data_IF_569494626571
#
_entry.id   IF_569494626571
#
_cell.length_a   1.000
_cell.length_b   1.000
_cell.length_c   1.000
_cell.angle_alpha   90.00
_cell.angle_beta   90.00
_cell.angle_gamma   90.00
#
_symmetry.space_group_name_H-M   'P 1'
#
loop_
_entity.id
_entity.type
_entity.pdbx_description
1 polymer ?
#
# COMPACT_ATOMS: atom_id res chain seq x y z
N UNK A 1 0.26 2.54 18.22
CA UNK A 1 0.62 1.04 18.37
C UNK A 1 0.47 0.94 16.95
N UNK A 2 -0.70 0.11 16.85
CA UNK A 2 -1.62 -0.31 15.71
C UNK A 2 -0.81 -0.53 14.45
N UNK A 3 -0.86 1.25 14.08
CA UNK A 3 -0.49 1.36 12.84
C UNK A 3 1.26 1.11 12.68
N UNK A 4 1.90 1.22 13.39
CA UNK A 4 3.36 0.71 13.61
C UNK A 4 3.47 -0.77 13.11
N UNK A 5 2.46 -1.72 14.07
CA UNK A 5 2.42 -3.10 14.05
C UNK A 5 1.92 -3.55 12.26
N UNK A 6 1.02 -2.59 12.24
CA UNK A 6 0.83 -2.99 10.61
C UNK A 6 1.51 -2.59 9.13
N UNK A 7 2.13 -1.83 9.51
CA UNK A 7 3.08 -1.35 8.74
C UNK A 7 4.39 -2.32 8.74
N UNK A 8 4.97 -2.68 9.98
CA UNK A 8 5.91 -3.79 10.55
C UNK A 8 5.89 -5.27 9.52
N UNK A 9 4.96 -5.22 10.01
CA UNK A 9 4.10 -7.12 9.33
C UNK A 9 3.81 -6.65 7.81
N UNK A 10 3.52 -5.75 7.33
CA UNK A 10 3.72 -5.45 5.70
C UNK A 10 5.04 -5.67 5.35
N UNK A 11 5.99 -4.74 5.92
CA UNK A 11 7.74 -4.68 5.38
C UNK A 11 8.05 -5.82 5.19
N UNK A 12 7.62 -6.89 6.49
CA UNK A 12 8.24 -8.11 7.12
C UNK A 12 8.19 -8.98 5.68
N UNK A 13 6.76 -8.84 5.93
CA UNK A 13 6.26 -10.57 5.13
C UNK A 13 6.01 -10.14 3.43
N UNK A 14 6.22 -8.78 3.33
CA UNK A 14 6.17 -8.32 2.00
C UNK A 14 7.89 -8.40 1.23
N UNK A 15 8.96 -7.91 2.05
CA UNK A 15 10.25 -8.17 1.49
C UNK A 15 10.65 -9.64 1.82
N UNK A 16 10.10 -10.79 2.69
CA UNK A 16 10.02 -11.97 2.38
C UNK A 16 9.57 -12.44 1.15
N UNK A 17 8.64 -12.29 0.53
CA UNK A 17 7.47 -12.61 -0.60
C UNK A 17 8.33 -12.03 -1.29
N UNK A 18 9.18 -10.95 -1.69
CA UNK A 18 9.93 -10.25 -2.81
C UNK A 18 11.37 -11.15 -2.87
N UNK A 19 12.00 -11.98 -2.15
CA UNK A 19 13.31 -11.99 -2.28
C UNK A 19 14.13 -12.56 -3.58
N UNK A 20 12.95 -13.32 -4.63
CA UNK A 20 13.54 -13.71 -5.46
C UNK A 20 12.65 -13.05 -6.83
N UNK A 21 12.40 -11.85 -6.80
CA UNK A 21 11.72 -11.10 -7.59
C UNK A 21 12.86 -9.70 -8.18
N UNK A 22 12.20 -8.93 -8.84
CA UNK A 22 12.81 -7.89 -9.34
C UNK A 22 11.87 -6.81 -8.76
N UNK A 23 11.62 -6.42 -7.10
CA UNK A 23 11.23 -5.93 -6.61
C UNK A 23 11.52 -5.53 -5.02
N UNK A 24 11.30 -4.70 -4.97
CA UNK A 24 11.26 -4.11 -3.53
C UNK A 24 10.25 -3.08 -2.82
N UNK A 25 10.15 -3.24 -1.56
CA UNK A 25 9.09 -2.97 -0.48
C UNK A 25 9.93 -1.57 0.00
N UNK A 26 9.66 -0.37 0.46
CA UNK A 26 10.46 0.62 0.92
C UNK A 26 9.40 1.05 1.83
N UNK A 27 9.84 1.83 2.95
CA UNK A 27 8.60 2.41 4.24
C UNK A 27 8.66 3.77 3.38
N UNK A 28 7.85 4.48 4.65
CA UNK A 28 7.62 6.18 4.75
C UNK A 28 7.92 6.97 4.41
N UNK A 29 9.17 6.90 4.97
CA UNK A 29 10.66 8.13 4.97
C UNK A 29 10.83 8.23 2.96
N UNK A 30 10.18 7.57 1.93
CA UNK A 30 10.34 7.70 0.69
C UNK A 30 8.64 8.63 0.44
N UNK A 31 8.75 9.43 -0.61
CA UNK A 31 7.49 10.26 -0.66
C UNK A 31 7.67 9.93 -2.57
N UNK A 32 6.06 9.94 -3.15
CA UNK A 32 6.29 9.78 -3.95
C UNK A 32 5.70 11.26 -4.84
N UNK A 33 6.19 11.27 -6.18
CA UNK A 33 5.55 12.47 -6.68
C UNK A 33 4.58 12.18 -8.05
N UNK A 34 4.30 13.13 -8.42
CA UNK A 34 2.88 12.95 -9.45
C UNK A 34 3.94 13.06 -10.42
N UNK A 35 3.14 13.09 -11.45
CA UNK A 35 3.81 13.82 -13.05
C UNK A 35 4.10 15.44 -13.31
N UNK A 36 2.88 15.69 -12.82
CA UNK A 36 2.84 17.24 -12.77
C UNK A 36 3.85 18.01 -12.09
N UNK A 37 4.25 17.36 -10.93
CA UNK A 37 5.06 17.64 -9.89
C UNK A 37 4.06 18.37 -8.80
N UNK A 38 2.45 18.83 -9.06
CA UNK A 38 2.04 19.62 -8.36
C UNK A 38 1.56 18.84 -6.47
N UNK A 39 2.03 17.61 -6.66
CA UNK A 39 1.85 16.37 -5.37
C UNK A 39 2.68 15.59 -5.08
N UNK A 40 3.62 15.81 -3.85
CA UNK A 40 4.19 14.95 -3.12
C UNK A 40 3.45 14.52 -2.06
N UNK A 41 3.71 13.22 -1.81
CA UNK A 41 2.71 12.24 -0.99
C UNK A 41 4.20 11.37 -0.23
N UNK A 42 3.73 11.01 0.80
CA UNK A 42 4.39 9.76 2.04
C UNK A 42 3.60 8.79 2.02
N UNK A 43 3.31 7.98 1.22
CA UNK A 43 2.82 6.29 1.61
C UNK A 43 3.14 5.55 2.84
N UNK A 44 2.43 4.71 3.17
CA UNK A 44 3.08 3.85 4.40
C UNK A 44 3.96 3.37 4.30
N UNK A 45 3.45 2.48 2.79
CA UNK A 45 4.52 1.51 1.82
C UNK A 45 4.59 1.87 0.43
N UNK A 46 5.61 1.57 -0.11
CA UNK A 46 5.49 1.67 -1.53
C UNK A 46 6.38 -0.15 -2.33
N UNK A 47 5.77 -0.67 -2.84
CA UNK A 47 6.50 -1.44 -3.81
C UNK A 47 6.84 -0.66 -5.08
N UNK A 48 8.51 -1.01 -5.40
CA UNK A 48 9.07 -0.63 -6.67
C UNK A 48 9.82 -1.35 -7.33
N UNK A 49 9.32 -1.78 -8.77
CA UNK A 49 9.81 -3.11 -9.64
C UNK A 49 10.76 -2.52 -10.77
N UNK A 50 11.67 -3.04 -10.65
CA UNK A 50 12.59 -2.92 -11.61
C UNK A 50 13.56 -1.78 -10.90
N UNK A 51 14.07 -0.72 -11.79
CA UNK A 51 15.11 0.15 -11.41
C UNK A 51 14.43 1.02 -10.92
N UNK A 52 14.43 1.79 -9.72
CA UNK A 52 13.66 3.01 -8.74
C UNK A 52 14.44 4.15 -9.96
N UNK A 53 12.78 5.17 -10.34
CA UNK A 53 13.11 5.97 -10.67
C UNK A 53 13.04 7.48 -9.88
N UNK A 54 14.34 7.92 -9.78
CA UNK A 54 14.35 9.48 -8.75
C UNK A 54 14.17 10.46 -9.33
N UNK A 55 13.34 11.15 -8.70
CA UNK A 55 13.11 13.02 -8.91
C UNK A 55 14.60 13.49 -9.26
N UNK A 56 15.58 13.54 -8.29
CA UNK A 56 16.49 14.36 -7.80
C UNK A 56 17.62 13.12 -6.39
N UNK A 57 18.66 14.16 -6.55
CA UNK A 57 19.39 13.72 -6.01
C UNK A 57 19.29 14.11 -4.32
N UNK A 58 18.49 14.86 -4.40
CA UNK A 58 18.42 15.75 -2.91
C UNK A 58 17.46 15.08 -2.14
N UNK A 59 16.53 14.05 -2.34
CA UNK A 59 15.18 13.33 -1.27
C UNK A 59 15.11 12.37 -1.90
N UNK A 60 14.39 11.52 -1.17
CA UNK A 60 14.05 10.38 -1.50
C UNK A 60 12.81 10.01 -2.01
N UNK A 61 12.51 11.00 -3.40
CA UNK A 61 11.15 10.86 -4.27
C UNK A 61 11.55 10.00 -5.68
N UNK A 62 10.26 8.91 -5.26
CA UNK A 62 10.42 7.89 -6.22
C UNK A 62 9.30 8.49 -7.46
N UNK A 63 9.49 7.96 -8.64
CA UNK A 63 8.78 8.77 -9.66
C UNK A 63 7.63 7.36 -10.12
N UNK A 64 8.36 6.38 -9.84
CA UNK A 64 7.83 4.94 -10.66
C UNK A 64 7.18 4.08 -9.54
N UNK A 65 6.41 4.36 -8.46
CA UNK A 65 5.81 2.79 -7.69
C UNK A 65 5.04 2.14 -7.89
N UNK A 66 4.72 1.14 -8.14
CA UNK A 66 3.79 0.07 -8.73
C UNK A 66 2.58 -0.26 -7.70
N UNK A 67 2.69 -0.86 -6.60
CA UNK A 67 2.16 -0.72 -5.61
C UNK A 67 2.25 0.40 -4.39
N UNK A 68 1.26 1.12 -3.64
CA UNK A 68 1.27 1.82 -2.75
C UNK A 68 0.44 1.17 -1.56
N UNK A 69 0.93 0.91 -0.23
CA UNK A 69 -0.13 1.09 0.72
C UNK A 69 0.17 2.18 1.82
N UNK A 70 -1.33 2.13 2.63
CA UNK A 70 -1.88 2.94 3.18
C UNK A 70 -2.30 2.49 4.44
N UNK A 71 -2.29 2.95 5.92
CA UNK A 71 -2.82 2.36 6.80
C UNK A 71 -3.81 3.44 7.12
N UNK A 72 -5.42 3.11 7.07
CA UNK A 72 -6.32 3.67 7.38
C UNK A 72 -6.59 3.62 8.88
N UNK A 73 -7.18 5.47 9.35
CA UNK A 73 -7.40 5.52 10.54
C UNK A 73 -8.07 6.85 10.50
N UNK A 74 -9.22 6.50 11.39
CA UNK A 74 -10.78 7.43 11.54
C UNK A 74 -10.73 8.86 10.87
N UNK A 75 -9.47 9.73 11.53
CA UNK A 75 -8.72 10.87 10.84
C UNK A 75 -8.16 10.62 9.27
N UNK A 76 -8.08 9.87 8.86
CA UNK A 76 -7.58 10.04 7.47
C UNK A 76 -8.26 9.19 6.11
N UNK A 77 -9.00 8.41 6.52
CA UNK A 77 -9.61 7.72 5.78
C UNK A 77 -10.10 8.68 4.39
N UNK A 78 -10.61 9.21 4.59
CA UNK A 78 -11.49 9.99 3.47
C UNK A 78 -10.08 10.66 2.50
N UNK A 79 -9.26 10.89 3.10
CA UNK A 79 -7.99 11.92 2.33
C UNK A 79 -7.40 10.82 1.35
N UNK A 80 -7.25 9.19 2.15
CA UNK A 80 -6.45 8.32 1.60
C UNK A 80 -7.53 7.72 0.47
N UNK A 81 -8.78 7.18 0.84
CA UNK A 81 -9.92 6.56 -0.29
C UNK A 81 -10.09 7.87 -1.57
N UNK A 82 -10.03 9.15 -1.33
CA UNK A 82 -10.42 10.29 -2.18
C UNK A 82 -9.03 10.83 -3.34
N UNK A 83 -8.88 11.73 -2.37
CA UNK A 83 -7.67 12.37 -2.91
C UNK A 83 -6.58 12.14 -3.16
N UNK A 84 -5.42 10.99 -2.01
CA UNK A 84 -4.68 10.08 -2.66
C UNK A 84 -4.57 9.66 -3.77
N UNK A 85 -5.98 8.87 -3.67
CA UNK A 85 -5.73 7.67 -4.86
C UNK A 85 -5.96 8.61 -6.41
N UNK A 86 -6.71 9.71 -6.63
CA UNK A 86 -7.09 10.55 -7.41
C UNK A 86 -5.35 10.82 -7.93
N UNK A 87 -4.39 11.51 -7.24
CA UNK A 87 -2.96 11.99 -7.62
C UNK A 87 -2.71 10.27 -7.66
N UNK A 88 -2.48 9.12 -7.62
CA UNK A 88 -1.56 8.08 -7.87
C UNK A 88 -2.00 7.70 -8.73
N UNK A 89 -3.53 7.64 -9.34
CA UNK A 89 -3.47 7.27 -10.91
C UNK A 89 -2.75 7.79 -11.90
N UNK A 90 -2.34 8.87 -11.68
CA UNK A 90 -1.88 9.87 -12.86
C UNK A 90 -0.59 9.45 -13.35
N UNK A 91 0.23 8.50 -12.00
CA UNK A 91 1.27 7.58 -12.30
C UNK A 91 1.74 6.67 -12.79
N UNK A 92 2.13 6.12 -14.34
CA UNK A 92 1.85 5.58 -15.35
C UNK A 92 2.12 4.34 -14.78
N UNK A 93 3.21 4.15 -13.74
CA UNK A 93 3.91 2.76 -13.16
C UNK A 93 2.70 1.99 -12.39
N UNK A 94 2.03 3.07 -11.57
CA UNK A 94 1.28 2.35 -10.43
C UNK A 94 -0.15 1.77 -10.90
N UNK A 95 -0.30 0.36 -10.17
CA UNK A 95 -0.83 -0.35 -10.59
C UNK A 95 -2.27 -0.96 -9.89
N UNK A 96 -1.29 -1.32 -8.14
CA UNK A 96 -2.68 -1.58 -7.04
C UNK A 96 -2.61 -0.44 -6.09
N UNK A 97 -3.69 0.12 -5.77
CA UNK A 97 -3.81 0.71 -4.20
C UNK A 97 -4.18 -0.08 -3.08
N UNK A 98 -3.64 -0.34 -2.17
CA UNK A 98 -3.89 -1.42 -0.81
C UNK A 98 -4.31 -0.39 0.37
N UNK A 99 -5.45 0.14 0.70
CA UNK A 99 -5.61 0.05 2.26
C UNK A 99 -5.73 -0.65 3.02
N UNK A 100 -5.72 -0.96 4.56
CA UNK A 100 -5.27 -1.44 5.23
C UNK A 100 -5.74 -0.99 6.75
N UNK A 101 -7.01 -1.16 7.17
CA UNK A 101 -7.78 -0.72 8.12
C UNK A 101 -7.10 -1.09 9.51
N UNK A 102 -6.67 -0.09 10.78
CA UNK A 102 -6.60 -0.27 11.89
C UNK A 102 -7.71 -0.57 12.87
N UNK A 103 -8.88 -0.46 12.40
CA UNK A 103 -9.77 -0.73 13.55
C UNK A 103 -10.47 -1.45 13.69
N UNK A 104 -9.71 -2.67 12.58
CA UNK A 104 -10.86 -3.99 12.09
C UNK A 104 -10.10 -4.99 11.18
N UNK A 105 -9.97 -6.21 11.10
CA UNK A 105 -9.79 -7.06 10.05
C UNK A 105 -10.18 -6.48 8.60
N UNK A 106 -9.98 -5.59 7.87
CA UNK A 106 -10.15 -5.37 6.27
C UNK A 106 -9.15 -4.35 6.08
N UNK A 107 -8.69 -5.30 4.29
CA UNK A 107 -8.22 -4.30 3.41
C UNK A 107 -9.05 -4.32 2.17
N UNK A 108 -8.68 -3.32 2.02
CA UNK A 108 -9.38 -2.70 0.27
C UNK A 108 -8.24 -2.66 -1.00
N UNK A 109 -8.39 -2.98 -2.18
CA UNK A 109 -7.53 -3.22 -2.80
C UNK A 109 -8.33 -2.59 -4.14
N UNK A 110 -7.76 -1.82 -4.82
CA UNK A 110 -8.03 -1.20 -6.00
C UNK A 110 -6.84 -1.03 -7.04
N UNK A 111 -7.16 -2.47 -8.14
CA UNK A 111 -6.56 -2.91 -9.15
C UNK A 111 -6.69 -2.22 -10.44
N UNK A 112 -5.69 -1.92 -11.29
CA UNK A 112 -6.06 -1.29 -12.68
C UNK A 112 -5.69 -2.87 -13.50
N UNK A 113 -6.81 -2.97 -14.26
CA UNK A 113 -6.91 -3.99 -15.47
C UNK A 113 -6.23 -3.93 -16.74
N UNK A 114 -6.13 -4.25 -17.25
CA UNK A 114 -5.59 -4.30 -18.92
C UNK A 114 -6.21 -3.09 -19.72
N UNK A 115 -7.66 -2.70 -19.52
CA UNK A 115 -8.26 -2.25 -20.34
C UNK A 115 -8.05 -0.37 -19.41
N UNK A 116 -7.87 -0.77 -18.42
CA UNK A 116 -7.25 0.90 -18.04
C UNK A 116 -8.31 0.95 -16.39
N UNK A 117 -9.53 0.94 -16.21
CA UNK A 117 -10.22 0.39 -15.37
C UNK A 117 -9.93 0.11 -14.64
N UNK A 118 -10.77 0.39 -13.29
CA UNK A 118 -10.22 0.03 -11.47
C UNK A 118 -11.32 -0.50 -11.32
N UNK A 119 -10.90 -1.92 -10.99
CA UNK A 119 -11.62 -3.19 -10.00
C UNK A 119 -11.70 -2.71 -8.31
N UNK A 120 -11.90 -2.54 -8.02
CA UNK A 120 -12.20 -2.74 -6.26
C UNK A 120 -12.44 -3.92 -5.33
N UNK A 121 -12.13 -4.36 -4.50
CA UNK A 121 -11.94 -5.27 -3.67
C UNK A 121 -11.94 -5.21 -2.60
N UNK A 122 -12.25 -5.97 -1.60
CA UNK A 122 -12.16 -6.27 -0.09
C UNK A 122 -12.33 -7.56 0.53
N UNK A 123 -10.86 -7.35 1.79
CA UNK A 123 -10.89 -8.45 1.92
C UNK A 123 -11.05 -8.61 3.42
N UNK A 124 -12.19 -9.30 3.54
CA UNK A 124 -12.74 -8.90 5.26
C UNK A 124 -12.58 -10.56 6.14
N UNK A 125 -12.64 -11.71 5.40
CA UNK A 125 -11.97 -12.80 5.90
C UNK A 125 -10.40 -12.95 6.93
N UNK A 126 -10.84 -13.13 8.41
CA UNK A 126 -9.17 -13.00 8.88
C UNK A 126 -8.27 -14.24 8.35
N UNK A 127 -8.57 -15.43 7.98
CA UNK A 127 -8.45 -16.31 7.20
C UNK A 127 -7.80 -16.12 5.96
N UNK A 128 -8.48 -15.41 5.27
CA UNK A 128 -8.59 -14.93 3.91
C UNK A 128 -6.89 -14.29 3.46
N UNK A 129 -6.41 -14.51 2.59
CA UNK A 129 -5.22 -13.82 1.35
C UNK A 129 -5.12 -12.56 0.88
N UNK A 130 -3.77 -11.75 1.39
CA UNK A 130 -3.90 -10.27 0.87
C UNK A 130 -3.26 -10.77 -0.81
N UNK A 131 -3.84 -11.03 -2.06
CA UNK A 131 -3.21 -11.09 -3.04
C UNK A 131 -2.93 -9.85 -3.56
N UNK A 132 -1.64 -9.65 -3.93
CA UNK A 132 -0.59 -8.67 -4.87
C UNK A 132 -0.44 -8.32 -5.82
N UNK A 133 -1.89 -8.97 -7.12
CA UNK A 133 -1.59 -9.56 -8.30
C UNK A 133 -0.62 -9.43 -9.29
N UNK A 134 -0.26 -7.85 -9.52
CA UNK A 134 0.91 -6.72 -10.39
C UNK A 134 1.73 -7.64 -9.90
N UNK A 135 2.53 -8.74 -8.77
CA UNK A 135 3.31 -9.35 -8.76
C UNK A 135 3.56 -10.86 -8.36
N UNK A 136 1.92 -10.97 -8.04
CA UNK A 136 1.97 -12.33 -7.58
C UNK A 136 2.38 -12.80 -6.39
N UNK A 137 2.46 -12.09 -5.51
CA UNK A 137 2.32 -11.89 -4.50
C UNK A 137 1.17 -12.98 -3.50
N UNK A 138 1.31 -13.74 -2.21
CA UNK A 138 0.14 -13.57 -1.69
C UNK A 138 0.40 -13.74 -0.04
N UNK A 139 -0.09 -12.88 0.87
CA UNK A 139 0.11 -12.49 2.34
C UNK A 139 -0.93 -12.87 2.80
N UNK A 140 -1.00 -13.69 4.03
CA UNK A 140 -2.21 -14.17 5.08
C UNK A 140 -2.45 -13.11 5.52
N UNK A 141 -3.71 -12.56 5.79
CA UNK A 141 -4.15 -11.74 6.64
C UNK A 141 -3.47 -11.91 8.13
N UNK A 142 -3.95 -13.06 8.48
CA UNK A 142 -3.17 -13.15 10.04
C UNK A 142 -2.16 -12.65 10.04
N UNK A 143 -1.21 -12.62 9.15
CA UNK A 143 0.42 -12.57 8.98
C UNK A 143 0.54 -10.65 8.97
N UNK A 144 -0.83 -10.21 8.24
CA UNK A 144 -0.99 -8.71 8.01
C UNK A 144 -1.18 -8.10 9.91
N UNK A 145 -2.36 -9.15 10.49
CA UNK A 145 -2.97 -8.10 11.70
C UNK A 145 -1.76 -9.08 12.59
N UNK A 146 -1.15 -9.51 12.31
CA UNK A 146 0.11 -10.40 13.60
C UNK A 146 0.23 -9.09 14.82
N UNK A 147 -0.32 -9.85 15.94
CA UNK A 147 0.00 -9.13 17.44
C UNK A 147 -1.10 -7.91 16.97
N UNK A 148 -1.70 -7.71 15.95
CA UNK A 148 -2.68 -6.69 16.14
C UNK A 148 -3.98 -6.69 17.31
N UNK A 149 -3.95 -6.22 18.29
CA UNK A 149 -5.73 -5.98 18.75
C UNK A 149 -6.27 -5.21 18.73
N UNK A 150 -7.19 -5.45 18.26
CA UNK A 150 -8.94 -4.32 18.19
C UNK A 150 -9.63 -4.02 20.12
N UNK A 151 -9.26 -3.00 20.24
CA UNK A 151 -10.38 -2.18 21.37
C UNK A 151 -11.65 -3.31 21.01
N UNK A 152 -12.10 -3.87 21.87
CA UNK A 152 -13.55 -4.16 21.68
C UNK A 152 -14.04 -3.08 22.05
N UNK A 153 -15.28 -2.23 22.09
CA UNK A 153 -16.11 -1.43 22.26
C UNK A 153 -16.80 -1.40 23.74
N UNK A 154 -16.44 -1.42 24.69
CA UNK A 154 -17.27 -1.72 26.22
C UNK A 154 -18.49 -1.04 26.15
N UNK A 155 -19.59 -2.79 26.28
CA UNK A 155 -20.86 -2.81 26.40
C UNK A 155 -21.46 -1.63 27.65
#
# INVERSE_FOLDING_TARGET
MIHNRLVANLLGEIREALKNKPCEILPSDIRVSTPSRESYMYPDAVIVCGQPEMEDDKFDTLKNPMVIFEILSPSTEDHDRGRKFFFYRQIPSFREYILVDSTKPFVEISRQEENGAWKFETITNPEGQLFISSIGISIPMAEVYRNVSFQTEAP
#
